data_IF_910179016044
#
_entry.id   IF_910179016044
#
_cell.length_a   1.000
_cell.length_b   1.000
_cell.length_c   1.000
_cell.angle_alpha   90.00
_cell.angle_beta   90.00
_cell.angle_gamma   90.00
#
_symmetry.space_group_name_H-M   'P 1'
#
loop_
_entity.id
_entity.type
_entity.pdbx_description
1 polymer ?
#
# COMPACT_ATOMS: atom_id res chain seq x y z
N UNK A 1 26.77 -31.35 -16.01
CA UNK A 1 26.79 -29.65 -16.30
C UNK A 1 25.63 -29.03 -16.72
N UNK A 2 24.91 -28.85 -15.96
CA UNK A 2 23.44 -28.52 -16.76
C UNK A 2 23.42 -27.34 -17.02
N UNK A 3 23.17 -27.01 -18.33
CA UNK A 3 22.79 -25.80 -19.17
C UNK A 3 21.70 -24.99 -18.93
N UNK A 4 22.36 -23.74 -18.13
CA UNK A 4 21.51 -22.94 -17.35
C UNK A 4 20.90 -21.80 -18.61
N UNK A 5 19.67 -22.04 -18.74
CA UNK A 5 18.71 -21.38 -19.99
C UNK A 5 19.00 -20.07 -20.27
N UNK A 6 19.38 -19.78 -21.36
CA UNK A 6 19.54 -18.60 -21.70
C UNK A 6 17.89 -17.20 -21.47
N UNK A 7 18.14 -16.26 -21.23
CA UNK A 7 17.12 -15.81 -20.75
C UNK A 7 16.63 -15.48 -21.98
N UNK A 8 15.05 -15.10 -22.63
CA UNK A 8 14.62 -14.76 -24.04
C UNK A 8 14.43 -13.34 -23.81
N UNK A 9 14.99 -12.60 -22.39
CA UNK A 9 14.61 -10.97 -22.06
C UNK A 9 15.52 -11.11 -20.85
N UNK A 10 16.36 -9.62 -20.74
CA UNK A 10 16.77 -9.09 -19.37
C UNK A 10 16.51 -7.78 -19.31
N UNK A 11 16.01 -7.15 -18.39
CA UNK A 11 15.84 -5.59 -18.18
C UNK A 11 16.96 -4.90 -18.36
N UNK A 12 17.55 -4.09 -18.47
CA UNK A 12 18.70 -3.15 -18.75
C UNK A 12 18.45 -2.89 -17.00
N UNK A 13 19.97 -2.47 -16.64
CA UNK A 13 20.15 -2.26 -15.25
C UNK A 13 19.52 -0.80 -14.82
N UNK A 14 19.63 0.18 -15.85
CA UNK A 14 18.73 1.51 -15.68
C UNK A 14 17.00 0.88 -15.15
N UNK A 15 16.57 0.23 -16.32
CA UNK A 15 15.03 0.08 -16.01
C UNK A 15 14.31 -1.03 -14.46
N UNK A 16 16.09 -1.63 -14.26
CA UNK A 16 15.86 -2.25 -13.07
C UNK A 16 15.91 -1.14 -11.97
N UNK A 17 16.84 -0.19 -11.83
CA UNK A 17 16.60 1.16 -10.59
C UNK A 17 15.33 1.69 -10.77
N UNK A 18 14.70 1.90 -11.58
CA UNK A 18 13.20 2.87 -11.73
C UNK A 18 12.01 1.37 -11.02
N UNK A 19 12.27 0.63 -10.59
CA UNK A 19 11.19 -0.40 -10.43
C UNK A 19 11.00 0.17 -9.01
N UNK A 20 9.78 -0.26 -8.89
CA UNK A 20 9.09 0.03 -7.08
C UNK A 20 9.91 -1.05 -6.16
N UNK A 21 9.74 -2.14 -6.51
CA UNK A 21 10.73 -3.16 -5.95
C UNK A 21 11.72 -3.05 -5.44
N UNK A 22 12.70 -2.45 -6.68
CA UNK A 22 13.96 -2.27 -6.10
C UNK A 22 14.28 -1.00 -5.27
N UNK A 23 13.07 0.30 -4.97
CA UNK A 23 12.82 1.44 -4.17
C UNK A 23 12.43 0.45 -3.26
N UNK A 24 11.46 -0.09 -2.88
CA UNK A 24 11.57 -1.29 -1.15
C UNK A 24 12.30 -1.79 -1.11
N UNK A 25 13.02 -2.89 -1.59
CA UNK A 25 13.89 -3.75 -1.20
C UNK A 25 15.46 -2.33 -0.60
N UNK A 26 14.98 -1.36 -1.34
CA UNK A 26 16.48 -0.71 -0.67
C UNK A 26 16.21 0.05 0.67
N UNK A 27 15.08 0.36 0.43
CA UNK A 27 14.11 1.24 1.78
C UNK A 27 14.15 0.48 2.80
N UNK A 28 13.47 -0.77 2.77
CA UNK A 28 13.40 -2.19 3.67
C UNK A 28 14.74 -2.05 4.66
N UNK A 29 15.79 -2.57 3.39
CA UNK A 29 17.03 -2.26 4.00
C UNK A 29 17.52 -1.09 5.20
N UNK A 30 17.67 -0.02 4.50
CA UNK A 30 17.75 0.98 5.41
C UNK A 30 16.86 1.02 6.97
N UNK A 31 16.03 0.39 6.98
CA UNK A 31 15.14 -0.16 8.38
C UNK A 31 15.63 -1.38 8.84
N UNK A 32 16.33 -2.07 8.82
CA UNK A 32 17.42 -2.65 9.03
C UNK A 32 16.74 -4.28 8.44
N UNK A 33 16.17 -4.42 7.00
CA UNK A 33 15.77 -6.08 6.61
C UNK A 33 16.54 -6.22 6.11
N UNK A 34 16.72 -7.79 5.58
CA UNK A 34 17.72 -8.22 4.97
C UNK A 34 18.34 -7.75 3.50
N UNK A 35 19.47 -7.49 3.31
CA UNK A 35 20.40 -6.52 2.39
C UNK A 35 19.68 -7.47 0.90
N UNK A 36 18.45 -7.20 0.33
CA UNK A 36 18.00 -8.06 -1.04
C UNK A 36 18.18 -6.80 -2.09
N UNK A 37 18.67 -5.61 -2.10
CA UNK A 37 18.41 -5.09 -2.98
C UNK A 37 20.02 -4.70 -3.31
N UNK A 38 20.66 -5.49 -4.38
CA UNK A 38 22.12 -5.08 -5.10
C UNK A 38 22.60 -4.06 -6.13
N UNK A 39 23.91 -4.17 -6.73
CA UNK A 39 24.53 -3.43 -7.70
C UNK A 39 23.32 -3.16 -8.72
N UNK A 40 23.58 -1.99 -9.55
CA UNK A 40 22.93 -2.04 -10.37
C UNK A 40 21.37 -2.47 -10.87
N UNK A 41 20.78 -2.04 -9.82
CA UNK A 41 19.34 -2.52 -9.70
C UNK A 41 18.68 -3.34 -9.55
N UNK A 42 19.48 -4.55 -8.87
CA UNK A 42 19.14 -6.46 -8.83
C UNK A 42 18.75 -6.12 -7.43
N UNK A 43 17.36 -7.01 -7.37
CA UNK A 43 16.98 -7.72 -6.31
C UNK A 43 16.90 -8.66 -6.01
N UNK A 44 17.49 -9.31 -5.35
CA UNK A 44 17.74 -10.84 -4.97
C UNK A 44 16.15 -11.28 -4.46
N UNK A 45 15.38 -11.56 -5.50
CA UNK A 45 13.92 -11.42 -5.23
C UNK A 45 13.72 -12.86 -4.08
N UNK A 46 14.76 -13.92 -4.05
CA UNK A 46 14.36 -15.27 -3.61
C UNK A 46 14.72 -14.94 -2.21
N UNK A 47 15.88 -13.82 -1.58
CA UNK A 47 16.28 -13.40 -0.33
C UNK A 47 14.26 -12.68 -0.33
N UNK A 48 14.51 -11.46 -0.60
CA UNK A 48 13.08 -10.96 -0.44
C UNK A 48 11.82 -11.51 0.24
N UNK A 49 11.08 -13.00 -1.14
CA UNK A 49 10.03 -13.70 -0.34
C UNK A 49 10.84 -13.94 0.77
N UNK A 50 11.95 -15.05 0.65
CA UNK A 50 12.50 -16.11 1.90
C UNK A 50 11.64 -14.58 3.37
N UNK A 51 12.39 -13.90 3.32
CA UNK A 51 11.97 -12.71 4.45
C UNK A 51 10.65 -12.54 4.43
N UNK A 52 10.22 -12.27 3.60
CA UNK A 52 8.30 -12.07 3.88
C UNK A 52 7.65 -13.25 4.53
N UNK A 53 8.47 -14.44 4.28
CA UNK A 53 7.91 -15.70 4.68
C UNK A 53 8.59 -16.01 6.52
N UNK A 54 9.78 -15.49 6.56
CA UNK A 54 10.19 -16.09 8.03
C UNK A 54 10.18 -15.13 9.35
N UNK A 55 9.59 -13.44 8.47
CA UNK A 55 9.39 -12.31 9.84
C UNK A 55 8.71 -11.51 8.82
N UNK A 56 7.15 -11.81 8.91
CA UNK A 56 6.20 -11.48 8.13
C UNK A 56 5.80 -10.25 8.52
N UNK A 57 5.84 -10.01 10.60
CA UNK A 57 5.60 -9.08 10.87
C UNK A 57 6.27 -7.57 10.85
N UNK A 58 7.62 -7.79 10.47
CA UNK A 58 8.55 -6.79 9.80
C UNK A 58 8.51 -6.52 8.20
N UNK A 59 8.21 -7.50 7.43
CA UNK A 59 8.20 -7.18 6.28
C UNK A 59 7.29 -6.67 5.99
N UNK A 60 5.72 -7.11 6.60
CA UNK A 60 4.40 -6.18 6.00
C UNK A 60 4.30 -4.84 6.95
N UNK A 61 5.00 -4.48 7.85
CA UNK A 61 5.07 -3.30 7.94
C UNK A 61 5.78 -2.52 7.34
N UNK A 62 6.93 -3.05 6.81
CA UNK A 62 8.36 -2.30 5.83
C UNK A 62 7.32 -2.02 4.87
N UNK A 63 5.90 -2.66 4.36
CA UNK A 63 5.02 -2.49 3.13
C UNK A 63 4.24 -1.48 3.37
N UNK A 64 3.81 -1.51 4.89
CA UNK A 64 2.87 -0.46 5.21
C UNK A 64 3.29 1.12 5.15
N UNK A 65 4.82 1.32 5.68
CA UNK A 65 5.60 2.09 5.62
C UNK A 65 5.92 2.67 4.63
N UNK A 66 6.52 1.65 3.40
CA UNK A 66 6.76 2.33 2.26
C UNK A 66 5.74 3.04 1.43
N UNK A 67 4.45 2.19 1.55
CA UNK A 67 3.27 2.68 0.64
C UNK A 67 2.47 4.14 0.99
N UNK A 68 3.10 3.90 2.67
CA UNK A 68 2.49 5.40 3.27
C UNK A 68 1.14 5.27 3.71
N UNK A 69 0.63 4.01 3.89
CA UNK A 69 -0.79 3.98 4.28
C UNK A 69 -0.91 4.86 5.63
N UNK A 70 -2.17 5.08 5.21
CA UNK A 70 -3.15 6.05 6.24
C UNK A 70 -4.03 5.78 7.32
N UNK A 71 -3.78 5.66 8.14
CA UNK A 71 -4.49 4.66 9.61
C UNK A 71 -4.63 5.34 10.83
N UNK A 72 -5.70 4.86 11.49
CA UNK A 72 -6.07 5.62 12.82
C UNK A 72 -6.03 4.47 13.79
N UNK A 73 -5.94 4.61 15.01
CA UNK A 73 -6.13 3.74 16.04
C UNK A 73 -7.10 3.68 16.76
N UNK A 74 -7.59 2.65 17.76
CA UNK A 74 -8.96 3.32 18.63
C UNK A 74 -9.19 4.65 19.34
N UNK A 75 -8.07 4.27 19.98
CA UNK A 75 -7.43 5.72 20.70
C UNK A 75 -7.55 6.72 20.20
N UNK A 76 -7.77 7.09 18.95
CA UNK A 76 -7.51 8.18 17.96
C UNK A 76 -8.89 9.34 18.05
N UNK A 77 -9.73 8.53 18.41
CA UNK A 77 -11.09 8.99 18.63
C UNK A 77 -11.44 10.15 19.55
N UNK A 78 -10.21 10.81 20.15
CA UNK A 78 -10.26 11.90 21.16
C UNK A 78 -8.98 13.31 20.36
N UNK A 79 -8.27 12.63 19.92
CA UNK A 79 -7.19 13.91 18.97
C UNK A 79 -7.36 14.18 17.86
N UNK A 80 -6.90 15.72 17.74
CA UNK A 80 -7.29 16.55 16.62
C UNK A 80 -5.97 15.83 15.35
N UNK A 81 -6.64 16.78 14.21
CA UNK A 81 -6.08 15.96 12.75
C UNK A 81 -4.40 15.76 12.95
N UNK A 82 -3.98 14.39 13.25
CA UNK A 82 -2.40 14.42 13.10
C UNK A 82 -1.68 14.75 11.77
N UNK A 83 -0.72 15.17 12.01
CA UNK A 83 0.54 15.37 10.67
C UNK A 83 0.85 13.93 10.59
N UNK A 84 1.94 13.97 9.68
CA UNK A 84 2.60 13.16 8.69
C UNK A 84 3.24 12.15 9.06
N UNK A 85 3.70 12.23 10.61
CA UNK A 85 4.77 11.40 11.57
C UNK A 85 4.40 10.05 12.15
N UNK A 86 2.77 10.36 12.78
CA UNK A 86 2.37 9.58 13.85
C UNK A 86 1.84 8.03 13.05
N UNK A 87 2.67 7.92 11.66
CA UNK A 87 1.74 6.72 11.08
C UNK A 87 2.76 5.43 10.90
N UNK A 88 2.54 4.88 11.66
CA UNK A 88 2.68 3.12 12.11
C UNK A 88 1.49 2.24 12.65
N UNK A 89 0.98 1.07 12.15
CA UNK A 89 0.07 0.22 13.22
C UNK A 89 0.48 0.18 14.27
N UNK A 90 -0.71 0.24 15.40
CA UNK A 90 -0.55 0.19 16.61
C UNK A 90 0.41 -0.56 17.57
N UNK A 91 1.02 0.09 18.57
CA UNK A 91 2.21 -0.98 18.91
C UNK A 91 2.04 -1.97 19.98
N UNK A 92 1.15 -2.85 19.49
CA UNK A 92 0.30 -4.45 19.81
C UNK A 92 0.27 -4.81 18.55
N UNK A 93 1.63 -5.13 17.57
CA UNK A 93 1.37 -6.46 16.75
C UNK A 93 1.54 -7.70 17.21
N UNK A 94 0.26 -8.50 16.76
CA UNK A 94 0.06 -9.74 17.14
C UNK A 94 1.60 -10.65 16.92
N UNK A 95 1.78 -11.40 17.77
CA UNK A 95 2.99 -12.39 17.69
C UNK A 95 3.15 -12.74 16.30
N UNK A 96 2.20 -12.66 15.33
CA UNK A 96 2.69 -13.04 13.91
C UNK A 96 1.58 -12.64 13.12
N UNK A 97 1.56 -12.12 12.57
CA UNK A 97 1.01 -11.50 11.10
C UNK A 97 0.51 -12.82 10.21
N UNK A 98 -0.49 -12.74 10.16
CA UNK A 98 -0.94 -14.32 8.78
C UNK A 98 -2.68 -14.13 8.32
N UNK A 99 -2.39 -14.99 7.89
CA UNK A 99 -4.04 -15.25 7.23
C UNK A 99 -5.26 -15.41 8.02
N UNK A 100 -6.27 -14.59 7.90
CA UNK A 100 -7.27 -14.17 8.74
C UNK A 100 -8.07 -15.46 8.83
N UNK A 101 -8.25 -15.94 9.93
CA UNK A 101 -8.54 -17.35 10.46
C UNK A 101 -9.72 -17.07 11.63
N UNK A 102 -10.70 -18.02 12.26
CA UNK A 102 -11.40 -17.56 13.14
C UNK A 102 -11.15 -17.46 14.58
N UNK A 103 -9.32 -18.40 14.36
CA UNK A 103 -8.62 -18.41 15.75
C UNK A 103 -7.44 -17.92 15.44
N UNK A 104 -7.08 -17.27 13.99
CA UNK A 104 -5.99 -17.45 13.37
C UNK A 104 -5.61 -15.70 13.70
N UNK A 105 -3.84 -15.36 13.44
CA UNK A 105 -3.63 -13.84 13.28
C UNK A 105 -4.20 -13.25 12.64
N UNK A 106 -5.24 -12.08 12.65
CA UNK A 106 -5.30 -10.65 12.28
C UNK A 106 -4.12 -9.96 11.74
N UNK A 107 -4.39 -9.26 10.57
CA UNK A 107 -3.49 -8.62 9.84
C UNK A 107 -3.41 -6.72 10.93
N UNK A 108 -2.93 -6.35 11.50
CA UNK A 108 -2.84 -4.95 12.15
C UNK A 108 -3.74 -5.33 12.70
N UNK A 109 -4.09 -5.74 13.65
CA UNK A 109 -5.05 -5.65 14.98
C UNK A 109 -5.10 -4.35 15.61
N UNK A 110 -5.83 -3.61 15.93
CA UNK A 110 -5.72 -2.53 16.90
C UNK A 110 -5.98 -1.00 15.76
N UNK A 111 -5.72 -1.32 14.61
CA UNK A 111 -5.36 -0.33 13.53
C UNK A 111 -6.81 -0.35 12.65
N UNK A 112 -7.36 0.70 12.17
CA UNK A 112 -8.25 1.58 11.41
C UNK A 112 -7.92 1.81 10.27
N UNK A 113 -8.31 1.64 9.52
CA UNK A 113 -8.32 2.47 7.86
C UNK A 113 -9.79 2.35 7.04
N UNK A 114 -9.35 3.93 6.34
CA UNK A 114 -10.55 4.11 5.09
C UNK A 114 -10.05 3.64 3.84
N UNK A 115 -10.14 3.20 3.28
CA UNK A 115 -10.54 2.43 1.95
C UNK A 115 -9.92 3.50 0.89
N UNK A 116 -11.05 4.60 0.86
CA UNK A 116 -11.11 5.67 -0.03
C UNK A 116 -10.03 6.56 0.35
N UNK A 117 -10.20 7.09 1.77
CA UNK A 117 -9.18 8.16 2.23
C UNK A 117 -7.42 7.55 1.28
N UNK A 118 -7.39 6.20 1.52
CA UNK A 118 -6.06 6.13 1.19
C UNK A 118 -5.74 5.52 -0.36
N UNK A 119 -7.04 5.30 -1.44
CA UNK A 119 -6.84 5.73 -2.84
C UNK A 119 -7.00 7.49 -2.84
N UNK A 120 -7.78 8.33 -2.18
CA UNK A 120 -8.24 9.85 -2.36
C UNK A 120 -6.54 10.22 -2.09
N UNK A 121 -5.50 10.01 -1.53
CA UNK A 121 -4.02 10.73 -0.93
C UNK A 121 -3.57 11.49 -2.43
N UNK A 122 -2.85 12.28 -1.71
CA UNK A 122 -2.55 13.05 -3.15
C UNK A 122 -2.02 14.25 -3.60
N UNK A 123 -1.82 14.89 -4.64
CA UNK A 123 -1.65 16.23 -5.28
C UNK A 123 -3.42 16.48 -5.65
N UNK A 124 -3.74 17.77 -5.73
CA UNK A 124 -5.30 17.68 -5.90
C UNK A 124 -5.51 18.06 -7.39
N UNK A 125 -4.38 18.66 -8.12
CA UNK A 125 -4.38 18.96 -9.60
C UNK A 125 -4.36 17.78 -10.10
N UNK A 126 -3.53 16.61 -9.62
CA UNK A 126 -3.57 15.51 -10.64
C UNK A 126 -4.59 14.92 -11.23
N UNK A 127 -4.32 14.41 -12.63
CA UNK A 127 -5.31 13.33 -12.99
C UNK A 127 -5.32 12.00 -12.29
N UNK A 128 -6.31 11.51 -12.31
CA UNK A 128 -6.57 10.40 -11.40
C UNK A 128 -7.31 8.98 -12.00
N UNK A 129 -8.43 9.42 -12.95
CA UNK A 129 -9.79 8.84 -13.53
C UNK A 129 -9.86 9.48 -14.61
N UNK A 130 -9.02 8.41 -16.03
CA UNK A 130 -9.32 8.66 -17.55
C UNK A 130 -10.31 8.07 -17.92
N UNK A 131 -11.65 8.36 -18.52
CA UNK A 131 -12.74 7.46 -18.95
C UNK A 131 -12.82 7.63 -20.17
N UNK A 132 -13.21 6.84 -20.94
CA UNK A 132 -13.00 6.64 -22.62
C UNK A 132 -14.47 6.11 -22.92
N UNK A 133 -15.66 6.86 -23.58
CA UNK A 133 -16.81 6.23 -23.99
C UNK A 133 -16.49 5.23 -25.32
N UNK A 134 -17.90 5.12 -26.02
CA UNK A 134 -17.91 4.60 -27.27
C UNK A 134 -17.93 5.00 -28.46
N UNK A 135 -17.91 6.38 -28.10
CA UNK A 135 -17.71 7.74 -29.26
C UNK A 135 -16.28 7.91 -29.05
N UNK A 136 -15.36 7.66 -28.51
CA UNK A 136 -14.15 7.79 -28.14
C UNK A 136 -13.78 8.97 -27.38
N UNK A 137 -14.58 9.72 -27.06
CA UNK A 137 -14.48 10.59 -26.20
C UNK A 137 -13.64 10.33 -24.48
N UNK A 138 -13.06 11.53 -24.62
CA UNK A 138 -12.04 11.32 -23.08
C UNK A 138 -12.16 12.31 -22.19
N UNK A 139 -12.76 11.81 -20.95
CA UNK A 139 -13.06 12.87 -19.72
C UNK A 139 -11.74 12.35 -18.72
N UNK A 140 -11.23 13.35 -18.17
CA UNK A 140 -10.10 13.09 -17.11
C UNK A 140 -11.46 13.87 -15.69
N UNK A 141 -10.91 13.00 -14.71
CA UNK A 141 -10.88 13.84 -12.98
C UNK A 141 -9.74 13.79 -12.53
N UNK A 142 -9.39 15.33 -12.12
CA UNK A 142 -8.45 15.22 -11.12
C UNK A 142 -8.87 14.69 -9.50
N UNK A 143 -7.94 14.76 -9.29
CA UNK A 143 -8.09 14.14 -7.58
C UNK A 143 -9.22 14.89 -6.70
N UNK A 144 -8.46 15.89 -7.05
CA UNK A 144 -9.92 16.75 -6.21
C UNK A 144 -11.45 16.92 -6.59
N UNK A 145 -11.59 16.52 -8.18
CA UNK A 145 -12.68 16.47 -8.80
C UNK A 145 -13.37 14.90 -8.13
N UNK A 146 -12.63 13.88 -8.20
CA UNK A 146 -13.30 12.76 -7.66
C UNK A 146 -13.52 12.73 -6.31
N UNK A 147 -12.13 13.42 -5.17
CA UNK A 147 -12.57 13.66 -4.09
C UNK A 147 -14.21 14.26 -3.86
N UNK A 148 -14.62 15.31 -4.59
CA UNK A 148 -15.80 15.86 -4.49
C UNK A 148 -16.81 14.79 -4.95
N UNK A 149 -17.12 14.13 -6.09
CA UNK A 149 -17.62 13.16 -6.05
C UNK A 149 -17.95 12.01 -5.19
N UNK A 150 -17.51 11.91 -4.56
CA UNK A 150 -17.23 10.20 -4.08
C UNK A 150 -17.62 11.05 -2.48
N UNK A 151 -17.52 12.02 -1.92
CA UNK A 151 -17.95 12.70 -1.03
C UNK A 151 -19.77 13.12 -0.77
N UNK A 152 -19.91 13.81 -2.49
CA UNK A 152 -20.94 13.88 -2.66
C UNK A 152 -21.96 12.48 -2.74
N UNK A 153 -21.48 11.12 -3.38
CA UNK A 153 -21.92 9.80 -3.06
C UNK A 153 -22.65 9.82 -1.41
N UNK A 154 -21.46 9.11 -0.71
CA UNK A 154 -21.65 8.93 0.61
C UNK A 154 -21.88 10.16 1.20
N UNK A 155 -21.91 11.13 1.16
CA UNK A 155 -23.06 12.03 1.57
C UNK A 155 -24.46 11.79 1.56
N UNK A 156 -25.05 11.03 0.10
CA UNK A 156 -26.56 10.47 -0.43
C UNK A 156 -26.29 9.29 0.52
N UNK A 157 -25.34 8.41 0.37
CA UNK A 157 -25.81 6.87 1.06
C UNK A 157 -25.94 7.28 2.38
N UNK A 158 -24.99 8.27 3.32
CA UNK A 158 -25.68 8.67 4.96
C UNK A 158 -26.76 9.62 4.56
N UNK A 159 -27.52 9.91 3.91
CA UNK A 159 -28.75 10.52 3.86
C UNK A 159 -30.09 9.19 3.93
N UNK A 160 -29.58 8.16 3.04
CA UNK A 160 -30.35 7.21 3.00
C UNK A 160 -30.74 6.18 4.29
N UNK A 161 -29.48 6.62 5.59
CA UNK A 161 -29.73 5.84 6.52
C UNK A 161 -28.34 4.47 6.42
N UNK A 162 -27.51 4.54 5.30
CA UNK A 162 -26.61 3.47 5.57
C UNK A 162 -25.47 3.82 6.48
N UNK A 163 -25.19 2.72 7.20
CA UNK A 163 -23.72 2.42 8.00
C UNK A 163 -22.82 1.65 7.75
N UNK A 164 -21.81 1.71 8.64
CA UNK A 164 -20.90 0.52 8.54
C UNK A 164 -21.64 -0.72 8.52
N UNK A 165 -20.88 -1.43 7.95
CA UNK A 165 -21.91 -2.82 7.03
C UNK A 165 -22.43 -3.95 7.20
N UNK A 166 -23.15 -2.69 6.60
CA UNK A 166 -24.57 -2.68 5.54
C UNK A 166 -24.14 -2.75 3.84
N UNK A 167 -25.00 -3.54 3.14
CA UNK A 167 -24.66 -4.36 2.02
C UNK A 167 -25.68 -3.79 1.02
#
# INVERSE_FOLDING_TARGET
MGDRPIPLWSPAAERRRSTHLFAFARRATEWGAPATAGAGGSVDYAALHAWSLTDPNAFWTAVWEFCGVISSTESDTVRAPRGASDRGPAAEAPETMGLPSPDGPGWFPGTRLNFAENLLKGPADQPVLVSWDEQGRCDELTRQDLRRAVAQFADGLRGLGIESGDR
#
